data_IF_718928014931
#
_entry.id   IF_718928014931
#
_cell.length_a   1.000
_cell.length_b   1.000
_cell.length_c   1.000
_cell.angle_alpha   90.00
_cell.angle_beta   90.00
_cell.angle_gamma   90.00
#
_symmetry.space_group_name_H-M   'P 1'
#
loop_
_entity.id
_entity.type
_entity.pdbx_description
1 polymer ?
#
# COMPACT_ATOMS: atom_id res chain seq x y z
N UNK A 1 -12.88 1.43 5.43
CA UNK A 1 -14.00 1.26 6.61
C UNK A 1 -15.09 2.06 5.61
N UNK A 2 -16.51 1.38 6.05
CA UNK A 2 -17.70 2.29 4.94
C UNK A 2 -17.46 3.80 5.41
N UNK A 3 -18.24 4.17 4.44
CA UNK A 3 -18.89 5.84 4.23
C UNK A 3 -19.52 6.13 5.43
N UNK A 4 -19.27 7.11 6.27
CA UNK A 4 -19.86 7.81 7.57
C UNK A 4 -19.10 7.18 8.95
N UNK A 5 -18.17 6.07 8.40
CA UNK A 5 -17.24 5.54 9.71
C UNK A 5 -16.57 6.60 10.50
N UNK A 6 -16.57 6.77 11.66
CA UNK A 6 -16.64 7.77 12.57
C UNK A 6 -14.68 7.38 12.45
N UNK A 7 -14.04 8.99 12.81
CA UNK A 7 -13.15 9.22 13.41
C UNK A 7 -13.20 10.09 14.51
N UNK A 8 -11.69 10.22 15.20
CA UNK A 8 -11.70 11.44 16.11
C UNK A 8 -11.95 12.60 16.32
N UNK A 9 -12.37 13.61 16.98
CA UNK A 9 -13.12 14.82 17.02
C UNK A 9 -14.01 15.01 16.21
N UNK A 10 -15.08 14.43 16.04
CA UNK A 10 -16.34 14.25 15.19
C UNK A 10 -16.33 14.30 13.58
N UNK A 11 -15.16 13.68 13.12
CA UNK A 11 -14.73 13.39 11.87
C UNK A 11 -15.13 12.25 11.06
N UNK A 12 -15.77 12.34 9.81
CA UNK A 12 -16.56 11.02 9.59
C UNK A 12 -15.85 10.79 8.15
N UNK A 13 -15.35 9.99 7.72
CA UNK A 13 -15.08 9.37 6.35
C UNK A 13 -16.12 9.72 5.36
N UNK A 14 -15.97 10.61 4.44
CA UNK A 14 -16.57 11.09 3.16
C UNK A 14 -16.85 9.62 2.38
N UNK A 15 -18.19 9.85 1.60
CA UNK A 15 -18.54 8.42 0.80
C UNK A 15 -17.25 8.25 -0.35
N UNK A 16 -16.63 9.57 -0.73
CA UNK A 16 -15.72 9.14 -1.70
C UNK A 16 -14.14 8.64 -1.34
N UNK A 17 -13.88 8.29 0.12
CA UNK A 17 -12.75 8.46 0.54
C UNK A 17 -13.03 7.12 1.83
N UNK A 18 -11.87 5.87 2.18
CA UNK A 18 -10.72 6.00 1.24
C UNK A 18 -11.24 5.20 -0.51
N UNK A 19 -10.67 5.25 -1.38
CA UNK A 19 -11.35 4.61 -2.79
C UNK A 19 -10.61 3.73 -2.93
N UNK A 20 -11.36 2.45 -2.62
CA UNK A 20 -10.59 1.05 -3.47
C UNK A 20 -10.41 0.91 -4.66
N UNK A 21 -8.82 1.06 -5.08
CA UNK A 21 -8.54 0.14 -5.99
C UNK A 21 -8.55 -1.13 -6.75
N UNK A 22 -9.71 -1.24 -7.74
CA UNK A 22 -10.04 -2.43 -8.27
C UNK A 22 -9.29 -2.80 -9.34
N UNK A 23 -9.24 -3.61 -10.08
CA UNK A 23 -8.72 -4.41 -11.46
C UNK A 23 -7.03 -4.60 -11.45
N UNK A 24 -6.84 -4.33 -10.55
CA UNK A 24 -5.28 -5.42 -10.17
C UNK A 24 -5.07 -7.15 -9.71
N UNK A 25 -6.17 -7.58 -9.71
CA UNK A 25 -6.50 -9.21 -9.68
C UNK A 25 -5.80 -9.43 -7.80
N UNK A 26 -5.75 -10.44 -7.57
CA UNK A 26 -5.28 -11.04 -6.51
C UNK A 26 -3.96 -10.73 -6.39
N UNK A 27 -3.24 -9.97 -4.94
CA UNK A 27 -1.79 -9.87 -4.46
C UNK A 27 -1.44 -11.18 -4.36
N UNK A 28 -0.09 -11.46 -4.43
CA UNK A 28 0.69 -12.71 -4.66
C UNK A 28 2.31 -12.51 -4.56
N UNK A 29 2.75 -11.31 -3.68
CA UNK A 29 3.99 -10.25 -3.12
C UNK A 29 4.01 -9.49 -4.61
N UNK A 30 5.60 -9.01 -5.15
CA UNK A 30 5.74 -8.00 -6.08
C UNK A 30 5.55 -6.48 -5.09
N UNK A 31 4.98 -5.65 -6.35
CA UNK A 31 4.99 -4.36 -6.18
C UNK A 31 4.07 -3.38 -7.15
N UNK A 32 3.27 -1.99 -6.69
CA UNK A 32 2.59 -1.38 -7.56
C UNK A 32 3.26 -0.19 -7.27
N UNK A 33 2.91 0.59 -8.49
CA UNK A 33 3.72 1.84 -9.19
C UNK A 33 2.12 2.31 -9.28
N UNK A 34 2.45 4.11 -9.27
CA UNK A 34 1.39 4.71 -9.71
C UNK A 34 2.05 5.87 -10.19
N UNK A 35 1.55 6.13 -11.70
CA UNK A 35 1.69 7.02 -12.94
C UNK A 35 0.70 7.93 -13.47
N UNK A 36 1.04 8.79 -13.84
CA UNK A 36 0.51 9.85 -14.76
C UNK A 36 -0.36 10.71 -13.26
N UNK A 37 -0.17 11.07 -12.52
CA UNK A 37 -0.67 10.86 -11.36
C UNK A 37 -0.78 13.28 -11.88
N UNK A 38 -1.97 12.87 -11.74
CA UNK A 38 -2.29 14.59 -12.09
C UNK A 38 -3.70 15.35 -11.19
N UNK A 39 -3.89 16.97 -11.53
CA UNK A 39 -4.74 17.49 -10.52
C UNK A 39 -4.12 17.81 -9.28
N UNK A 40 -4.91 17.83 -8.54
CA UNK A 40 -4.78 18.16 -6.94
C UNK A 40 -6.02 18.56 -6.38
N UNK A 41 -5.64 18.54 -4.60
CA UNK A 41 -6.40 18.43 -3.44
C UNK A 41 -6.30 19.53 -2.77
N UNK A 42 -7.15 20.19 -2.09
CA UNK A 42 -6.86 21.30 -0.64
C UNK A 42 -7.64 20.82 0.81
N UNK A 43 -7.08 20.99 1.75
CA UNK A 43 -7.73 20.56 2.56
C UNK A 43 -8.98 21.94 3.45
N UNK A 44 -9.03 22.88 1.78
CA UNK A 44 -9.63 23.56 2.14
C UNK A 44 -10.58 24.05 1.09
N UNK A 45 -12.10 25.04 0.99
CA UNK A 45 -12.96 24.99 -0.04
C UNK A 45 -12.28 25.65 -1.23
N UNK A 46 -11.01 26.02 -1.07
CA UNK A 46 -10.57 26.88 -2.78
C UNK A 46 -9.62 25.56 -3.04
N UNK A 47 -9.86 25.45 -3.94
CA UNK A 47 -8.89 24.51 -5.12
C UNK A 47 -7.36 24.91 -5.89
N UNK A 48 -6.55 24.03 -5.81
CA UNK A 48 -6.00 22.97 -5.04
C UNK A 48 -4.66 23.19 -5.38
N UNK A 49 -3.54 22.14 -4.82
CA UNK A 49 -2.44 22.31 -4.25
C UNK A 49 -1.87 21.47 -5.09
N UNK A 50 -0.78 21.37 -5.10
CA UNK A 50 0.32 20.18 -6.00
C UNK A 50 -0.23 18.97 -5.37
N UNK A 51 0.81 17.79 -6.36
CA UNK A 51 0.41 16.86 -6.38
C UNK A 51 0.89 16.18 -5.33
N UNK A 52 2.47 16.52 -4.86
CA UNK A 52 2.94 16.74 -3.89
C UNK A 52 2.72 16.72 -2.54
N UNK A 53 1.95 17.70 -2.35
CA UNK A 53 1.01 18.59 -1.11
C UNK A 53 1.99 19.38 -1.14
N UNK A 54 2.00 20.04 -0.20
CA UNK A 54 2.80 21.06 0.97
C UNK A 54 3.51 20.68 2.06
N UNK A 55 3.30 21.49 3.39
CA UNK A 55 3.87 21.14 4.21
C UNK A 55 3.83 19.90 4.56
N UNK A 56 4.50 19.31 5.74
CA UNK A 56 4.70 18.01 6.73
C UNK A 56 4.08 18.84 7.78
N UNK A 57 2.73 17.63 7.64
CA UNK A 57 1.90 17.25 8.97
C UNK A 57 1.75 15.73 9.00
N UNK A 58 1.25 15.73 10.34
CA UNK A 58 0.92 14.50 10.71
C UNK A 58 -0.66 14.61 11.18
N UNK A 59 -1.53 13.02 11.47
CA UNK A 59 -2.73 13.31 11.79
C UNK A 59 -2.69 13.72 13.29
N UNK A 60 -3.21 14.50 14.24
CA UNK A 60 -3.15 15.08 15.01
C UNK A 60 -3.43 14.25 16.46
N UNK A 61 -4.10 13.25 15.79
CA UNK A 61 -5.18 12.38 16.93
C UNK A 61 -3.84 11.40 17.11
N UNK A 62 -2.93 11.29 16.22
CA UNK A 62 -2.48 9.53 15.97
C UNK A 62 -2.83 8.76 14.85
N UNK A 63 -2.70 7.24 15.77
CA UNK A 63 -2.96 6.10 14.70
C UNK A 63 -4.37 5.92 15.05
N UNK A 64 -5.10 6.11 13.94
CA UNK A 64 -6.75 5.72 14.39
C UNK A 64 -7.40 4.46 13.64
N UNK A 65 -8.42 4.10 14.08
CA UNK A 65 -9.45 3.33 13.55
C UNK A 65 -8.20 1.72 13.09
N UNK A 66 -7.30 1.43 13.79
CA UNK A 66 -6.21 0.16 13.45
C UNK A 66 -5.25 0.81 12.22
N UNK A 67 -5.78 2.01 11.42
CA UNK A 67 -3.98 2.23 10.79
C UNK A 67 -3.32 3.36 11.24
N UNK A 68 -1.90 3.25 10.96
CA UNK A 68 -0.99 3.58 11.37
C UNK A 68 -1.27 5.32 11.18
N UNK A 69 -0.58 6.54 12.06
CA UNK A 69 -0.02 7.62 11.64
C UNK A 69 0.88 7.52 10.55
N UNK A 70 0.92 8.61 9.88
CA UNK A 70 2.36 9.13 8.71
C UNK A 70 2.38 10.34 9.10
N UNK A 71 3.54 10.68 8.53
CA UNK A 71 4.02 12.33 8.69
C UNK A 71 4.71 12.35 6.91
N UNK A 72 3.63 13.17 6.26
CA UNK A 72 3.72 13.39 4.84
C UNK A 72 3.16 14.87 4.73
N UNK A 73 3.23 15.43 3.52
CA UNK A 73 2.95 16.46 2.78
C UNK A 73 1.39 16.40 3.15
N UNK A 74 0.65 17.73 3.50
CA UNK A 74 -0.23 17.77 3.43
C UNK A 74 -0.94 17.77 1.87
N UNK A 75 -1.88 17.47 1.98
CA UNK A 75 -2.69 17.85 0.31
C UNK A 75 -2.37 16.64 -0.81
N UNK A 76 -1.21 15.77 -0.32
CA UNK A 76 -0.82 14.69 -0.73
C UNK A 76 -1.38 13.52 -1.41
N UNK A 77 -0.89 12.34 -2.01
CA UNK A 77 -1.85 11.08 -2.80
C UNK A 77 -1.09 10.35 -1.47
N UNK A 78 -1.86 9.32 -0.80
CA UNK A 78 -1.44 8.51 0.45
C UNK A 78 -2.18 6.96 -0.34
N UNK A 79 -1.38 5.79 0.56
CA UNK A 79 -1.98 4.94 0.23
C UNK A 79 -1.91 4.16 1.65
N UNK A 80 -2.93 2.88 1.41
CA UNK A 80 -2.80 1.73 2.19
C UNK A 80 -2.77 0.16 1.98
N UNK A 81 -1.89 -0.76 2.30
CA UNK A 81 -2.54 -1.97 2.20
C UNK A 81 -3.39 -2.96 2.94
N UNK A 82 -4.83 -3.46 2.94
CA UNK A 82 -5.08 -4.24 4.03
C UNK A 82 -5.43 -5.62 3.05
N UNK A 83 -5.47 -6.13 4.68
CA UNK A 83 -6.29 -7.69 3.90
C UNK A 83 -7.88 -7.54 4.32
N UNK A 84 -8.57 -8.77 4.25
CA UNK A 84 -10.17 -8.88 4.49
C UNK A 84 -10.60 -8.49 5.92
N UNK A 85 -9.80 -8.43 6.69
CA UNK A 85 -10.32 -7.95 8.20
C UNK A 85 -11.04 -6.37 8.34
N UNK A 86 -11.16 -6.30 9.16
CA UNK A 86 -11.70 -4.56 9.97
C UNK A 86 -10.51 -4.75 10.67
N UNK A 87 -9.92 -3.20 10.81
CA UNK A 87 -8.47 -3.11 10.83
C UNK A 87 -8.51 -2.65 11.92
N UNK A 88 -10.03 -1.73 12.67
CA UNK A 88 -9.95 -1.17 13.97
C UNK A 88 -9.90 -2.90 15.08
N UNK A 89 -10.17 -3.82 14.48
CA UNK A 89 -9.99 -5.17 15.27
C UNK A 89 -8.48 -5.77 15.64
N UNK A 90 -7.24 -4.46 15.91
CA UNK A 90 -5.64 -5.04 15.42
C UNK A 90 -5.07 -3.49 16.21
N UNK A 91 -4.33 -3.75 16.66
CA UNK A 91 -2.90 -2.59 16.92
C UNK A 91 -2.58 -1.89 15.98
N UNK A 92 -2.59 -0.44 15.55
CA UNK A 92 -1.87 -0.05 14.40
C UNK A 92 -0.24 -0.26 14.26
N UNK A 93 0.45 -0.01 12.85
CA UNK A 93 1.37 -0.45 12.84
C UNK A 93 2.09 0.70 13.07
N UNK A 94 3.59 1.18 13.49
CA UNK A 94 4.20 2.40 13.50
C UNK A 94 4.23 2.82 11.98
N UNK A 95 3.82 4.62 12.37
CA UNK A 95 3.54 5.14 11.70
C UNK A 95 5.05 5.46 10.84
N UNK A 96 5.32 5.72 9.68
CA UNK A 96 6.35 6.32 8.78
C UNK A 96 6.25 7.54 8.48
N UNK A 97 8.01 8.55 8.72
CA UNK A 97 7.77 9.58 8.77
C UNK A 97 8.91 9.87 7.29
N UNK A 98 8.53 10.76 6.41
CA UNK A 98 8.92 11.24 5.36
C UNK A 98 9.44 12.72 5.03
N UNK A 99 9.77 13.33 6.34
CA UNK A 99 10.30 14.90 6.43
C UNK A 99 11.62 15.17 5.92
N UNK A 100 12.21 13.38 5.73
CA UNK A 100 13.42 13.85 5.12
C UNK A 100 13.95 13.52 3.61
N UNK A 101 13.01 12.68 3.27
CA UNK A 101 12.72 11.99 2.16
C UNK A 101 11.37 11.84 1.24
N UNK A 102 11.24 12.12 -0.06
CA UNK A 102 9.84 12.34 -0.55
C UNK A 102 10.16 11.56 -1.77
N UNK A 103 11.98 11.56 -2.40
CA UNK A 103 12.73 11.00 -3.39
C UNK A 103 13.70 9.43 -2.95
N UNK A 104 12.62 8.09 -2.97
CA UNK A 104 12.93 6.89 -2.93
C UNK A 104 12.25 6.62 -3.94
N UNK A 105 13.03 5.10 -4.04
CA UNK A 105 13.02 4.26 -5.01
C UNK A 105 12.14 3.03 -4.79
N UNK A 106 11.81 2.81 -3.58
CA UNK A 106 11.20 1.69 -3.27
C UNK A 106 10.67 1.79 -1.92
N UNK A 107 9.66 1.46 -1.35
CA UNK A 107 9.10 1.41 0.13
C UNK A 107 8.27 -0.06 0.15
N UNK A 108 8.58 -0.34 1.38
CA UNK A 108 8.31 -2.37 1.84
C UNK A 108 7.25 -1.46 2.92
N UNK A 109 5.65 -0.90 3.13
CA UNK A 109 4.68 -0.99 3.87
C UNK A 109 4.65 -1.93 4.43
N UNK A 110 4.05 -1.61 5.89
CA UNK A 110 2.89 -2.66 6.25
C UNK A 110 1.96 -2.77 6.15
N UNK A 111 1.09 -3.53 6.39
CA UNK A 111 -0.29 -3.96 6.35
C UNK A 111 -1.03 -3.19 7.52
N UNK A 112 -2.11 -2.18 7.06
CA UNK A 112 -2.73 -0.83 7.69
C UNK A 112 -1.77 0.16 8.10
N UNK A 113 -0.42 -0.32 7.09
CA UNK A 113 0.44 1.29 7.18
C UNK A 113 0.15 2.00 6.46
N UNK A 114 -0.60 3.60 6.91
CA UNK A 114 -0.05 4.81 5.57
C UNK A 114 0.97 5.52 5.54
N UNK A 115 0.91 5.08 4.04
CA UNK A 115 2.49 5.86 3.42
C UNK A 115 2.36 7.18 2.08
N UNK A 116 2.88 7.35 1.68
CA UNK A 116 3.19 8.79 1.08
C UNK A 116 3.01 8.13 -0.29
N UNK A 117 2.42 8.60 -1.54
CA UNK A 117 2.27 8.42 -2.79
C UNK A 117 3.02 9.53 -3.65
N UNK A 118 2.39 10.67 -3.15
CA UNK A 118 2.14 12.13 -4.10
C UNK A 118 2.24 11.94 -5.84
N UNK A 119 3.19 11.70 -6.22
CA UNK A 119 3.32 11.67 -7.86
C UNK A 119 3.42 10.28 -8.14
N UNK A 120 4.25 9.94 -7.50
CA UNK A 120 4.57 8.35 -7.24
C UNK A 120 5.69 8.27 -8.23
N UNK A 121 6.41 9.15 -7.90
CA UNK A 121 8.04 9.55 -8.82
C UNK A 121 9.41 9.20 -7.71
N UNK A 122 10.37 8.64 -8.19
CA UNK A 122 11.68 8.77 -7.60
C UNK A 122 12.35 9.85 -8.65
N UNK A 123 12.48 11.47 -8.34
CA UNK A 123 12.77 12.29 -9.79
C UNK A 123 11.95 11.85 -11.26
N UNK A 124 12.56 10.76 -12.38
CA UNK A 124 12.13 10.85 -13.09
C UNK A 124 11.81 9.34 -13.73
N UNK A 125 11.63 8.21 -12.32
CA UNK A 125 11.54 7.07 -12.27
C UNK A 125 10.19 6.43 -11.43
N UNK A 126 9.17 5.98 -12.01
CA UNK A 126 8.44 5.43 -10.77
C UNK A 126 9.00 4.46 -9.75
N UNK A 127 8.17 4.92 -8.54
CA UNK A 127 8.32 4.75 -7.41
C UNK A 127 7.94 2.96 -7.11
N UNK A 128 8.14 2.14 -6.51
CA UNK A 128 7.96 0.89 -6.18
C UNK A 128 7.45 0.59 -5.02
N UNK A 129 6.33 0.30 -4.58
CA UNK A 129 5.41 -0.02 -3.16
C UNK A 129 5.08 -1.25 -3.36
N UNK A 130 5.85 -2.34 -2.18
CA UNK A 130 5.84 -3.58 -2.29
C UNK A 130 5.13 -4.00 -1.60
N UNK A 131 4.11 -4.82 -2.24
CA UNK A 131 2.37 -5.43 -1.51
C UNK A 131 3.32 -6.57 -0.35
N UNK A 132 2.59 -5.57 1.01
CA UNK A 132 2.98 -6.64 2.54
C UNK A 132 2.27 -8.18 1.84
N UNK A 133 2.57 -9.35 3.00
CA UNK A 133 2.12 -10.32 2.88
C UNK A 133 0.73 -10.20 3.79
N UNK A 134 -0.28 -11.25 2.92
CA UNK A 134 -1.18 -10.91 3.32
C UNK A 134 -2.62 -9.89 2.52
N UNK A 135 -1.83 -8.61 1.75
CA UNK A 135 -2.51 -8.14 1.16
C UNK A 135 -3.73 -8.47 0.54
N UNK A 136 -4.86 -7.71 0.59
CA UNK A 136 -5.83 -8.27 -0.40
C UNK A 136 -6.27 -7.07 -1.09
N UNK A 137 -6.21 -5.87 -0.24
CA UNK A 137 -6.87 -4.71 -1.00
C UNK A 137 -5.76 -3.66 -0.85
N UNK A 138 -5.71 -2.54 -1.98
CA UNK A 138 -5.27 -1.14 -1.76
C UNK A 138 -6.44 -0.53 -2.22
N UNK A 139 -6.37 0.46 -1.07
CA UNK A 139 -7.21 2.05 -0.77
C UNK A 139 -5.98 3.31 -0.98
N UNK A 140 -6.76 3.91 -1.36
CA UNK A 140 -6.06 4.96 -1.67
C UNK A 140 -6.89 6.35 -1.22
N UNK A 141 -6.44 7.70 -0.86
CA UNK A 141 -7.07 8.89 0.09
C UNK A 141 -5.76 10.14 -0.04
N UNK A 142 -6.40 11.16 0.76
CA UNK A 142 -5.55 12.62 0.49
C UNK A 142 -4.95 12.53 1.74
N UNK A 143 -3.99 13.07 1.95
CA UNK A 143 -3.33 13.68 3.36
C UNK A 143 -3.63 14.66 3.78
N UNK A 144 -4.72 14.70 4.83
CA UNK A 144 -5.18 15.84 6.04
C UNK A 144 -4.63 15.67 7.30
N UNK A 145 -5.04 16.85 8.18
CA UNK A 145 -4.74 16.67 9.41
C UNK A 145 -5.73 16.73 10.53
N UNK A 146 -6.78 17.07 10.11
CA UNK A 146 -7.92 17.10 10.92
C UNK A 146 -9.01 17.76 10.16
N UNK A 147 -10.38 17.87 11.02
CA UNK A 147 -11.75 18.29 9.98
C UNK A 147 -11.91 17.89 8.66
N UNK A 148 -12.34 16.67 8.01
CA UNK A 148 -12.15 16.29 6.48
C UNK A 148 -13.22 16.74 6.24
N UNK A 149 -14.15 18.03 6.29
CA UNK A 149 -15.37 18.21 5.75
C UNK A 149 -15.34 18.84 4.90
N UNK A 150 -14.28 19.93 4.35
CA UNK A 150 -14.53 21.09 3.31
C UNK A 150 -13.54 20.84 2.45
N UNK A 151 -12.76 19.92 2.35
CA UNK A 151 -11.86 19.37 1.04
C UNK A 151 -12.51 19.82 -0.39
N UNK A 152 -11.46 20.19 -1.14
CA UNK A 152 -12.12 20.46 -2.55
C UNK A 152 -10.56 19.68 -3.34
N UNK A 153 -11.33 19.42 -4.85
CA UNK A 153 -10.46 18.99 -5.82
C UNK A 153 -10.53 17.56 -5.90
N UNK A 154 -9.55 17.03 -6.83
CA UNK A 154 -9.61 15.64 -7.38
C UNK A 154 -7.71 15.00 -7.87
N UNK A 155 -7.86 13.60 -7.61
CA UNK A 155 -6.63 13.00 -8.34
C UNK A 155 -6.67 12.21 -9.67
N UNK A 156 -6.37 12.01 -10.76
CA UNK A 156 -6.10 11.34 -11.73
C UNK A 156 -5.07 10.72 -12.19
N UNK A 157 -5.00 8.91 -11.63
CA UNK A 157 -3.92 8.16 -12.02
C UNK A 157 -4.04 7.22 -12.82
N UNK A 158 -2.94 6.44 -13.04
CA UNK A 158 -3.10 5.11 -13.27
C UNK A 158 -2.78 3.94 -11.83
N UNK A 159 -2.33 2.80 -12.01
CA UNK A 159 -1.73 1.95 -11.27
C UNK A 159 -1.44 0.87 -11.58
N UNK A 160 -0.64 0.36 -11.53
CA UNK A 160 -0.05 -0.70 -12.50
C UNK A 160 0.15 -2.02 -11.20
N UNK A 161 -0.03 -2.96 -11.17
CA UNK A 161 0.72 -4.03 -10.15
C UNK A 161 0.97 -4.85 -11.12
N UNK A 162 2.27 -5.44 -10.63
CA UNK A 162 3.72 -6.26 -11.01
C UNK A 162 4.10 -7.54 -10.11
N UNK A 163 3.51 -8.29 -10.09
CA UNK A 163 3.77 -9.94 -9.63
C UNK A 163 4.86 -10.35 -10.01
N UNK A 164 5.78 -11.42 -8.98
CA UNK A 164 6.78 -12.03 -9.43
C UNK A 164 6.34 -13.07 -10.59
N UNK A 165 7.23 -14.17 -11.01
CA UNK A 165 7.02 -14.66 -11.93
C UNK A 165 6.95 -15.87 -10.80
N UNK A 166 5.93 -16.94 -11.08
CA UNK A 166 6.21 -18.31 -10.14
C UNK A 166 7.52 -18.92 -10.55
N UNK A 167 8.66 -18.77 -10.28
CA UNK A 167 9.88 -19.08 -9.99
C UNK A 167 9.55 -20.69 -10.31
N UNK A 168 9.38 -21.33 -11.24
CA UNK A 168 8.93 -23.01 -11.31
C UNK A 168 10.05 -23.75 -10.31
N UNK A 169 9.37 -24.78 -9.77
CA UNK A 169 10.28 -25.40 -8.94
C UNK A 169 11.36 -25.85 -9.53
N UNK A 170 12.58 -26.06 -8.72
CA UNK A 170 14.16 -26.11 -9.53
C UNK A 170 13.62 -28.01 -9.60
N UNK A 171 14.79 -28.20 -10.72
CA UNK A 171 14.71 -29.71 -10.63
C UNK A 171 15.55 -30.21 -10.10
N UNK A 172 16.18 -29.94 -9.07
CA UNK A 172 16.41 -30.48 -8.12
C UNK A 172 15.35 -31.46 -6.84
N UNK A 173 14.07 -31.35 -7.03
CA UNK A 173 13.49 -31.98 -6.21
C UNK A 173 13.40 -33.20 -7.53
N UNK A 174 13.30 -33.02 -8.47
CA UNK A 174 13.12 -34.25 -9.81
C UNK A 174 14.14 -35.13 -9.51
N UNK A 175 15.51 -34.34 -9.52
CA UNK A 175 16.41 -34.93 -9.29
C UNK A 175 16.76 -36.14 -7.91
N UNK A 176 16.49 -35.13 -6.54
CA UNK A 176 16.08 -35.80 -5.49
C UNK A 176 15.11 -37.12 -5.42
N UNK A 177 14.05 -36.98 -6.38
CA UNK A 177 13.03 -38.21 -6.37
C UNK A 177 13.67 -39.13 -6.59
N UNK A 178 14.11 -38.98 -8.18
CA UNK A 178 14.84 -39.92 -9.09
C UNK A 178 15.87 -40.67 -8.22
N UNK A 179 17.01 -39.98 -7.83
CA UNK A 179 18.25 -39.91 -6.70
C UNK A 179 17.66 -41.25 -5.67
N UNK A 180 16.68 -40.92 -5.15
CA UNK A 180 16.06 -41.67 -4.02
C UNK A 180 15.42 -42.73 -4.68
N UNK A 181 14.15 -43.07 -5.69
CA UNK A 181 13.87 -43.87 -6.65
C UNK A 181 15.11 -44.71 -7.15
N UNK A 182 16.05 -44.79 -7.73
CA UNK A 182 17.36 -45.54 -7.92
C UNK A 182 17.79 -45.80 -6.74
N UNK A 183 18.34 -45.27 -5.48
CA UNK A 183 18.38 -46.17 -4.47
C UNK A 183 17.57 -46.97 -3.85
N UNK A 184 16.43 -46.46 -3.63
CA UNK A 184 15.88 -47.90 -3.63
C UNK A 184 15.63 -49.40 -4.30
N UNK A 185 15.74 -48.67 -5.89
CA UNK A 185 15.67 -49.98 -6.47
C UNK A 185 17.03 -50.69 -6.23
N UNK A 186 17.76 -50.16 -6.14
CA UNK A 186 19.47 -51.27 -5.64
C UNK A 186 19.45 -51.74 -4.54
N UNK A 187 19.02 -51.08 -3.53
CA UNK A 187 18.74 -51.54 -2.24
C UNK A 187 17.71 -52.88 -1.87
N UNK A 188 16.79 -52.73 -3.12
CA UNK A 188 15.61 -53.64 -3.17
C UNK A 188 16.72 -55.13 -4.23
N UNK A 189 17.28 -54.78 -5.01
CA UNK A 189 18.00 -55.73 -6.01
C UNK A 189 18.87 -56.66 -5.16
N UNK A 190 19.71 -56.08 -3.78
CA UNK A 190 20.59 -56.55 -3.30
C UNK A 190 20.12 -57.46 -2.17
N UNK A 191 18.54 -57.61 -2.07
CA UNK A 191 18.12 -58.37 -0.86
C UNK A 191 17.28 -59.24 -1.31
N UNK A 192 17.11 -60.11 -2.45
CA UNK A 192 16.57 -61.05 -2.95
C UNK A 192 17.87 -61.44 -4.13
#
# INVERSE_FOLDING_TARGET
MPSGSPASVNDHAPGQSPLLVTGLGSFSGGYVTFTHVTGGVSYTPSCCGSVEGDGFISHTPGAENGLSNVTAPINSLVGVFLDDTQPSLSAAPGALDFTGNLNFSTLNPALRQVFFIGDGQAASLAQQFFVPTGATRLFLGTMDGYEWNNNSGSFTLDVSYFSPSAVPEPETYAFMLAGLGAMALFARRRRG
#
